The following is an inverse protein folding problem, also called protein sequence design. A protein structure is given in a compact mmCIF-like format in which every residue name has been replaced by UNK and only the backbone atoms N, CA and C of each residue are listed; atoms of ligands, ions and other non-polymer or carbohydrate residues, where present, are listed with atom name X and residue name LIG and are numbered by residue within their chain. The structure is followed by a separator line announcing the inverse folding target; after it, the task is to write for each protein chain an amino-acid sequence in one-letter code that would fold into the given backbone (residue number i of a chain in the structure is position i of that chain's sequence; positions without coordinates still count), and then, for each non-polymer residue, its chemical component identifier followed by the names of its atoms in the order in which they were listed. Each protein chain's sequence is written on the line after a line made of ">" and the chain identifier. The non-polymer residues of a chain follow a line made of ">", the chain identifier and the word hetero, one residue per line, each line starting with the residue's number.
data_IF_304815925016
#
_entry.id   IF_304815925016
#
_cell.length_a   1.000
_cell.length_b   1.000
_cell.length_c   1.000
_cell.angle_alpha   90.00
_cell.angle_beta   90.00
_cell.angle_gamma   90.00
#
_symmetry.space_group_name_H-M   'P 1'
#
loop_
_entity.id
_entity.type
_entity.pdbx_description
1 polymer ?
#
# COMPACT_ATOMS: atom_id res chain seq x y z
N UNK A 1 9.31 13.63 -2.12
CA UNK A 1 9.41 12.21 -3.28
C UNK A 1 8.43 10.95 -2.82
N UNK A 2 7.70 11.53 -4.12
CA UNK A 2 6.88 9.60 -3.90
C UNK A 2 7.48 8.81 -5.33
N UNK A 3 7.80 7.35 -4.87
CA UNK A 3 8.59 6.27 -4.70
C UNK A 3 7.49 5.45 -6.06
N UNK A 4 6.47 6.04 -5.59
CA UNK A 4 5.03 5.02 -6.97
C UNK A 4 4.47 5.63 -6.92
N UNK A 5 4.18 5.56 -8.43
CA UNK A 5 3.00 5.53 -9.18
C UNK A 5 2.03 5.05 -9.33
N UNK A 6 1.13 6.04 -8.84
CA UNK A 6 -0.22 5.92 -8.90
C UNK A 6 -0.80 7.24 -7.47
N UNK A 7 -2.35 6.73 -7.29
CA UNK A 7 -2.74 7.59 -6.33
C UNK A 7 -2.68 7.48 -5.10
N UNK A 8 -2.11 8.49 -4.39
CA UNK A 8 -1.44 8.17 -2.69
C UNK A 8 -2.49 8.11 -2.55
N UNK A 9 -2.80 7.24 -1.11
CA UNK A 9 -3.54 7.43 -0.68
C UNK A 9 -2.89 7.00 1.47
N UNK A 10 -2.60 8.28 2.12
CA UNK A 10 -2.62 8.29 3.34
C UNK A 10 -3.78 8.09 4.19
N UNK A 11 -4.80 7.72 4.44
CA UNK A 11 -5.56 7.40 5.18
C UNK A 11 -5.80 7.86 6.65
N UNK A 12 -6.35 8.85 7.22
CA UNK A 12 -6.33 9.45 8.43
C UNK A 12 -7.21 8.71 9.80
N UNK A 13 -8.70 8.54 8.73
CA UNK A 13 -9.76 8.42 9.09
C UNK A 13 -10.00 6.79 8.69
N UNK A 14 -10.48 5.86 10.08
CA UNK A 14 -11.14 4.49 9.46
C UNK A 14 -11.99 4.66 8.60
N UNK A 15 -13.08 5.81 8.28
CA UNK A 15 -13.64 5.94 7.16
C UNK A 15 -13.15 5.66 6.05
N UNK A 16 -12.20 7.13 5.28
CA UNK A 16 -11.30 6.68 4.33
C UNK A 16 -10.90 5.28 4.25
N UNK A 17 -9.73 4.61 5.10
CA UNK A 17 -9.78 3.24 4.98
C UNK A 17 -10.13 2.46 4.48
N UNK A 18 -11.77 2.74 4.91
CA UNK A 18 -12.52 1.27 4.50
C UNK A 18 -12.94 1.72 3.01
N UNK A 19 -12.32 2.51 1.87
CA UNK A 19 -13.30 3.11 0.71
C UNK A 19 -11.51 2.74 -0.21
N UNK A 20 -10.59 1.61 0.66
CA UNK A 20 -9.69 0.92 -0.26
C UNK A 20 -10.15 -0.71 -0.24
N UNK A 21 -10.81 -0.64 0.37
CA UNK A 21 -11.63 -2.18 0.37
C UNK A 21 -11.95 -2.15 -1.50
N UNK A 22 -11.50 -3.50 -2.10
CA UNK A 22 -11.83 -3.83 -3.50
C UNK A 22 -10.76 -3.47 -4.25
N UNK A 23 -9.92 -1.85 -3.96
CA UNK A 23 -8.73 -1.93 -5.10
C UNK A 23 -7.50 -2.15 -4.70
N UNK A 24 -6.80 -1.86 -5.97
CA UNK A 24 -5.39 -2.48 -6.50
C UNK A 24 -4.47 -1.68 -5.76
N UNK A 25 -3.62 -1.99 -4.71
CA UNK A 25 -2.82 -1.10 -4.02
C UNK A 25 -1.39 -1.44 -4.25
N UNK A 26 -0.28 -0.49 -4.40
CA UNK A 26 0.89 -0.48 -4.71
C UNK A 26 1.55 0.15 -3.18
N UNK A 27 1.98 -0.74 -2.18
CA UNK A 27 3.29 0.17 -1.44
C UNK A 27 4.20 -0.39 -1.31
N UNK A 28 5.07 0.32 -0.06
CA UNK A 28 6.30 0.05 0.14
C UNK A 28 6.43 0.16 2.17
N UNK A 29 7.06 -1.11 2.60
CA UNK A 29 7.18 -0.83 3.88
C UNK A 29 8.63 -0.44 3.94
N UNK A 30 9.71 -0.19 4.96
CA UNK A 30 10.66 0.28 5.83
C UNK A 30 11.82 -0.82 5.63
N UNK A 31 11.59 -2.38 5.25
CA UNK A 31 12.07 -3.58 5.25
C UNK A 31 12.04 -3.06 3.80
N UNK A 32 11.63 -2.78 2.93
CA UNK A 32 11.05 -2.79 1.06
C UNK A 32 12.10 -1.87 0.63
N UNK A 33 12.88 -1.23 1.56
CA UNK A 33 13.94 -0.15 0.44
C UNK A 33 15.15 -0.24 0.91
N UNK A 34 16.36 -0.62 0.17
CA UNK A 34 17.48 -0.39 0.30
C UNK A 34 18.29 0.69 0.95
N UNK A 35 18.71 0.29 2.08
CA UNK A 35 19.44 1.56 2.82
C UNK A 35 21.15 1.31 2.68
N UNK A 36 21.55 0.45 1.67
CA UNK A 36 22.73 0.71 1.48
C UNK A 36 23.53 1.79 0.58
N UNK A 37 22.46 2.88 0.29
CA UNK A 37 22.76 4.24 -0.47
C UNK A 37 22.63 3.90 -2.05
N UNK A 38 22.52 2.57 -2.67
CA UNK A 38 21.93 2.43 -4.06
C UNK A 38 20.56 2.94 -4.53
N UNK A 39 19.85 3.31 -3.65
CA UNK A 39 18.31 3.45 -4.12
C UNK A 39 17.45 2.52 -4.62
N UNK A 40 17.43 1.18 -4.48
CA UNK A 40 16.40 0.25 -5.22
C UNK A 40 15.21 0.30 -3.91
N UNK A 41 13.91 -0.16 -4.51
CA UNK A 41 13.01 -0.32 -4.10
C UNK A 41 12.27 -1.37 -4.98
N UNK A 42 11.58 -2.16 -3.65
CA UNK A 42 11.11 -3.42 -4.08
C UNK A 42 9.51 -3.39 -3.79
N UNK A 43 8.56 -2.20 -4.37
CA UNK A 43 7.43 -2.10 -4.29
C UNK A 43 6.33 -3.45 -4.23
N UNK A 44 5.25 -3.51 -3.40
CA UNK A 44 4.52 -4.77 -3.62
C UNK A 44 3.04 -4.45 -3.87
N UNK A 45 2.75 -5.56 -4.43
CA UNK A 45 0.87 -5.36 -4.57
C UNK A 45 -0.05 -5.86 -4.10
N UNK A 46 -0.93 -5.79 -4.26
CA UNK A 46 -2.02 -6.66 -3.44
C UNK A 46 -3.73 -5.52 -3.80
N UNK A 47 -4.51 -6.43 -3.69
CA UNK A 47 -6.22 -6.03 -3.75
C UNK A 47 -6.70 -6.44 -2.24
N UNK A 48 -7.10 -4.74 -1.32
CA UNK A 48 -7.00 -4.63 -0.32
C UNK A 48 -8.83 -5.80 0.01
N UNK A 49 -8.66 -6.79 0.60
CA UNK A 49 -9.93 -7.82 0.63
C UNK A 49 -11.15 -6.74 2.05
N UNK A 50 -9.85 -6.63 2.91
CA UNK A 50 -10.82 -5.72 4.17
C UNK A 50 -9.79 -5.24 4.80
N UNK A 51 -10.41 -3.85 5.74
CA UNK A 51 -9.51 -3.86 6.79
C UNK A 51 -9.88 -3.58 8.05
N UNK A 52 -9.21 -3.84 9.29
CA UNK A 52 -9.89 -3.98 10.87
C UNK A 52 -9.07 -3.32 11.22
N UNK A 53 -9.54 -1.95 11.86
CA UNK A 53 -8.92 -1.01 12.88
C UNK A 53 -7.64 -0.14 11.74
N UNK A 54 -6.57 -0.61 12.00
CA UNK A 54 -5.29 -0.48 11.29
C UNK A 54 -4.76 -0.90 10.81
N UNK A 55 -5.35 -2.45 10.18
CA UNK A 55 -4.83 -3.59 10.00
C UNK A 55 -5.36 -3.80 8.08
N UNK A 56 -4.53 -3.56 7.36
CA UNK A 56 -5.11 -3.82 5.62
C UNK A 56 -4.80 -5.63 5.44
N UNK A 57 -5.98 -6.42 5.01
CA UNK A 57 -5.31 -7.91 4.65
C UNK A 57 -5.71 -7.34 3.39
N UNK A 58 -4.99 -8.02 2.52
CA UNK A 58 -4.66 -8.34 1.11
C UNK A 58 -4.83 -9.51 0.44
N UNK A 59 -5.26 -10.09 -0.41
CA UNK A 59 -6.11 -11.33 -1.82
C UNK A 59 -5.05 -12.27 -1.36
N UNK A 60 -4.02 -11.83 -0.87
CA UNK A 60 -2.80 -12.77 -1.11
C UNK A 60 -2.74 -13.33 0.33
N UNK A 61 -3.50 -13.43 1.67
CA UNK A 61 -3.49 -13.54 3.07
C UNK A 61 -2.55 -13.02 3.75
N UNK A 62 -2.18 -11.70 3.05
CA UNK A 62 -0.97 -10.66 4.05
C UNK A 62 -1.74 -10.18 4.84
N UNK A 63 -1.41 -9.41 5.84
CA UNK A 63 -1.87 -9.00 6.96
C UNK A 63 -0.96 -7.86 7.25
N UNK A 64 -0.85 -6.38 6.84
CA UNK A 64 -0.41 -5.42 6.81
C UNK A 64 -1.22 -4.24 8.01
N UNK A 65 -0.17 -4.12 9.36
CA UNK A 65 -0.28 -2.60 9.47
C UNK A 65 0.35 -1.21 9.10
N UNK A 66 -1.14 -0.59 9.25
CA UNK A 66 -0.56 1.18 8.35
C UNK A 66 0.26 1.57 8.59
N UNK A 67 1.07 1.68 9.91
CA UNK A 67 2.46 2.18 10.14
C UNK A 67 3.85 1.41 10.04
N UNK A 68 3.77 0.82 9.21
CA UNK A 68 4.72 -0.27 8.48
C UNK A 68 4.87 0.41 7.04
N UNK A 69 3.87 1.02 6.48
CA UNK A 69 3.56 1.39 4.93
C UNK A 69 4.15 2.32 5.22
N UNK A 70 5.50 3.17 4.67
CA UNK A 70 6.20 4.09 4.14
C UNK A 70 5.22 4.94 3.19
N UNK A 71 4.67 4.11 1.76
CA UNK A 71 4.06 4.74 0.64
C UNK A 71 2.69 3.37 0.30
N UNK A 72 2.05 4.22 0.11
CA UNK A 72 0.72 3.43 0.12
C UNK A 72 0.41 4.63 -1.28
N UNK A 73 0.14 3.87 -2.59
CA UNK A 73 -0.66 4.28 -3.60
C UNK A 73 -1.93 3.35 -3.95
N UNK A 74 -2.92 3.86 -4.48
CA UNK A 74 -3.86 3.20 -5.50
C UNK A 74 -3.72 2.90 -6.35
N UNK A 75 -3.24 2.21 -7.35
CA UNK A 75 -3.04 1.80 -9.17
C UNK A 75 -4.37 0.90 -9.09
N UNK A 76 -4.98 2.25 -10.46
CA UNK A 76 -6.00 1.73 -11.47
C UNK A 76 -5.66 0.52 -12.58
N UNK A 77 -6.36 -0.83 -11.88
CA UNK A 77 -6.09 -1.27 -13.39
C UNK A 77 -7.06 -1.09 -14.71
N UNK A 78 -6.58 0.10 -15.32
CA UNK A 78 -6.66 0.63 -16.50
C UNK A 78 -5.58 -0.70 -17.45
N UNK A 79 -6.45 -0.68 -17.94
CA UNK A 79 -5.76 -2.50 -18.42
C UNK A 79 -5.32 -1.39 -20.07
N UNK A 80 -3.44 -1.44 -20.26
CA UNK A 80 -3.82 -1.12 -21.75
C UNK A 80 -3.44 -2.50 -22.38
#
# INVERSE_FOLDING_TARGET
>A
MAFLEGKNVAPRLAVESKKLVGKRVRYLRSQDIDKSGRGHFFPRTGIVESIYGRNIMLDNGIDIHFSDIVELVVINDETE
#
